data_IF_499444311136
#
_entry.id   IF_499444311136
#
_cell.length_a   1.000
_cell.length_b   1.000
_cell.length_c   1.000
_cell.angle_alpha   90.00
_cell.angle_beta   90.00
_cell.angle_gamma   90.00
#
_symmetry.space_group_name_H-M   'P 1'
#
loop_
_entity.id
_entity.type
_entity.pdbx_description
1 polymer ?
#
# COMPACT_ATOMS: atom_id res chain seq x y z
N UNK A 1 -5.24 -7.07 7.57
CA UNK A 1 -5.84 -6.97 6.08
C UNK A 1 -4.84 -7.71 5.40
N UNK A 2 -5.19 -7.74 4.12
CA UNK A 2 -4.68 -8.84 3.07
C UNK A 2 -4.19 -8.00 1.87
N UNK A 3 -3.00 -7.39 1.29
CA UNK A 3 -2.81 -6.87 0.05
C UNK A 3 -3.61 -7.15 -1.12
N UNK A 4 -3.95 -6.25 -2.07
CA UNK A 4 -4.99 -7.02 -3.40
C UNK A 4 -4.76 -5.88 -4.31
N UNK A 5 -4.89 -7.05 -5.70
CA UNK A 5 -4.65 -6.53 -6.92
C UNK A 5 -5.68 -5.48 -7.08
N UNK A 6 -5.02 -4.58 -7.67
CA UNK A 6 -6.18 -3.10 -8.54
C UNK A 6 -5.78 -3.06 -10.25
N UNK A 7 -6.75 -2.10 -10.26
CA UNK A 7 -6.30 -2.22 -11.95
C UNK A 7 -5.09 -1.53 -12.76
N UNK A 8 -4.94 -0.50 -11.71
CA UNK A 8 -3.71 0.30 -11.78
C UNK A 8 -2.19 -0.38 -11.30
N UNK A 9 -2.28 -1.89 -11.21
CA UNK A 9 -1.19 -2.68 -10.78
C UNK A 9 -0.24 -2.44 -11.71
N UNK A 10 0.88 -2.68 -11.31
CA UNK A 10 1.81 -2.80 -12.73
C UNK A 10 3.57 -3.67 -12.22
N UNK A 11 3.28 -4.03 -10.98
CA UNK A 11 4.38 -4.88 -10.23
C UNK A 11 3.77 -5.51 -9.16
N UNK A 12 4.78 -6.44 -8.76
CA UNK A 12 4.44 -7.74 -7.65
C UNK A 12 5.91 -7.88 -7.05
N UNK A 13 6.00 -6.75 -6.33
CA UNK A 13 7.19 -7.26 -4.76
C UNK A 13 7.09 -9.04 -4.08
N UNK A 14 8.50 -9.42 -4.52
CA UNK A 14 8.45 -10.76 -3.45
C UNK A 14 7.72 -11.72 -3.75
N UNK A 15 7.42 -11.60 -5.46
CA UNK A 15 6.53 -12.83 -5.71
C UNK A 15 7.55 -14.09 -5.48
N UNK A 16 8.64 -13.98 -5.99
CA UNK A 16 9.22 -15.26 -6.06
C UNK A 16 10.21 -16.03 -4.14
N UNK A 17 9.49 -14.96 -3.06
CA UNK A 17 10.29 -14.90 -1.65
C UNK A 17 9.19 -15.54 -1.25
N UNK A 18 9.74 -16.78 -0.85
CA UNK A 18 8.45 -18.01 0.48
C UNK A 18 8.53 -17.48 1.29
N UNK A 19 9.21 -16.56 1.91
CA UNK A 19 9.32 -15.66 3.50
C UNK A 19 8.53 -14.78 3.80
N UNK A 20 8.04 -13.68 2.24
CA UNK A 20 6.77 -12.57 2.47
C UNK A 20 6.07 -12.99 1.38
N UNK A 21 5.16 -12.31 2.09
CA UNK A 21 3.56 -12.18 1.29
C UNK A 21 3.80 -11.01 0.40
N UNK A 22 3.63 -11.58 -1.72
CA UNK A 22 3.28 -11.07 -2.45
C UNK A 22 2.87 -9.76 -2.68
N UNK A 23 3.46 -8.52 -2.62
CA UNK A 23 2.87 -7.47 -2.76
C UNK A 23 2.51 -6.72 -4.25
N UNK A 24 1.12 -6.31 -4.64
CA UNK A 24 0.47 -5.98 -5.80
C UNK A 24 0.82 -4.75 -5.31
N UNK A 25 1.78 -3.81 -6.63
CA UNK A 25 1.83 -2.59 -6.10
C UNK A 25 1.78 -1.58 -7.91
N UNK A 26 1.27 -0.42 -7.73
CA UNK A 26 2.07 0.10 -8.80
C UNK A 26 3.03 1.09 -8.66
N UNK A 27 3.89 0.58 -9.03
CA UNK A 27 5.50 1.53 -9.20
C UNK A 27 5.14 2.80 -9.99
N UNK A 28 5.16 4.22 -9.39
CA UNK A 28 5.09 4.94 -10.45
C UNK A 28 6.69 5.16 -10.98
N UNK A 29 7.00 5.70 -12.08
CA UNK A 29 8.28 6.01 -12.91
C UNK A 29 8.51 8.06 -12.47
N UNK A 30 8.24 8.75 -11.62
CA UNK A 30 8.91 9.59 -11.39
C UNK A 30 10.01 9.56 -10.45
N UNK A 31 10.77 10.73 -10.24
CA UNK A 31 11.82 10.58 -9.79
C UNK A 31 11.88 9.83 -8.01
N UNK A 32 10.56 10.17 -7.60
CA UNK A 32 10.40 9.89 -5.86
C UNK A 32 10.39 8.74 -6.09
N UNK A 33 9.80 8.03 -7.12
CA UNK A 33 9.54 6.39 -7.26
C UNK A 33 8.63 5.66 -6.33
N UNK A 34 7.15 6.38 -6.19
CA UNK A 34 6.74 6.28 -5.90
C UNK A 34 5.69 4.75 -5.56
N UNK A 35 5.81 4.32 -4.62
CA UNK A 35 4.99 2.75 -4.99
C UNK A 35 3.80 2.74 -3.77
N UNK A 36 2.86 2.27 -4.57
CA UNK A 36 1.35 2.35 -4.12
C UNK A 36 0.78 0.79 -4.14
N UNK A 37 0.21 0.42 -3.25
CA UNK A 37 -0.17 -0.37 -2.67
C UNK A 37 -1.39 -0.55 -1.74
N UNK A 38 -2.35 -1.49 -2.14
CA UNK A 38 -3.67 -1.54 -1.93
C UNK A 38 -4.28 -2.42 -0.82
N UNK A 39 -4.66 -2.86 0.31
CA UNK A 39 -5.07 -3.27 1.38
C UNK A 39 -6.73 -3.32 1.52
N UNK A 40 -6.78 -4.91 1.35
CA UNK A 40 -8.14 -5.13 2.14
C UNK A 40 -8.32 -5.50 3.40
N UNK A 41 -9.71 -4.64 3.59
CA UNK A 41 -9.55 -4.98 5.44
C UNK A 41 -10.82 -5.68 5.68
N UNK A 42 -10.61 -7.21 6.30
CA UNK A 42 -11.58 -7.86 7.05
C UNK A 42 -12.95 -7.38 7.58
N UNK A 43 -14.12 -8.08 7.67
CA UNK A 43 -14.99 -7.34 8.50
C UNK A 43 -14.65 -7.13 9.45
N UNK A 44 -13.93 -7.80 10.89
CA UNK A 44 -13.67 -6.70 12.17
C UNK A 44 -12.58 -5.76 11.84
N UNK A 45 -11.53 -6.04 11.16
CA UNK A 45 -10.85 -4.74 10.75
C UNK A 45 -11.52 -3.61 10.75
N UNK A 46 -12.36 -3.74 9.55
CA UNK A 46 -13.56 -2.57 9.44
C UNK A 46 -13.98 -1.75 10.60
N UNK A 47 -14.51 -3.14 11.15
CA UNK A 47 -15.24 -2.48 12.76
C UNK A 47 -14.31 -1.74 13.48
N UNK A 48 -13.23 -2.64 13.83
CA UNK A 48 -12.18 -1.98 15.06
C UNK A 48 -11.75 -0.18 14.33
N UNK A 49 -11.94 -0.52 12.96
CA UNK A 49 -10.91 0.93 12.37
C UNK A 49 -12.56 1.73 12.75
N UNK A 50 -13.36 1.30 12.02
CA UNK A 50 -14.72 2.54 12.47
C UNK A 50 -14.74 3.31 14.10
N UNK A 51 -14.58 2.20 14.76
CA UNK A 51 -14.22 2.75 16.19
C UNK A 51 -13.20 3.55 16.86
N UNK A 52 -12.19 2.96 16.31
CA UNK A 52 -11.01 3.92 16.71
C UNK A 52 -9.88 4.94 16.25
N UNK A 53 -10.51 4.62 14.72
CA UNK A 53 -9.71 5.31 13.66
C UNK A 53 -8.45 5.68 13.47
N UNK A 54 -7.86 4.17 14.17
CA UNK A 54 -6.03 3.84 14.18
C UNK A 54 -5.93 3.10 12.87
N UNK A 55 -4.80 3.11 12.20
CA UNK A 55 -3.95 1.93 11.63
C UNK A 55 -2.43 2.08 12.07
N UNK A 56 -2.23 1.26 12.31
CA UNK A 56 -0.77 0.93 13.04
C UNK A 56 0.31 0.03 11.53
N UNK A 57 1.33 0.78 11.36
CA UNK A 57 1.92 0.58 10.15
C UNK A 57 3.74 0.67 10.63
N UNK A 58 4.21 -0.99 10.30
CA UNK A 58 5.42 -1.19 10.58
C UNK A 58 6.23 -1.02 9.30
N UNK A 59 7.40 -0.23 9.19
CA UNK A 59 8.05 -0.58 8.11
C UNK A 59 9.33 -1.10 8.71
N UNK A 60 10.09 -2.00 7.80
CA UNK A 60 11.74 -2.48 8.00
C UNK A 60 12.54 -1.43 7.14
N UNK A 61 12.83 -0.37 7.66
CA UNK A 61 13.68 0.55 6.89
C UNK A 61 15.47 -0.71 7.22
N UNK A 62 15.98 -1.52 7.74
CA UNK A 62 16.63 -1.77 7.65
C UNK A 62 18.08 -1.16 8.19
N UNK A 63 17.12 -0.41 9.12
CA UNK A 63 18.39 1.13 9.31
C UNK A 63 18.88 2.17 8.62
N UNK A 64 18.25 2.16 7.40
CA UNK A 64 18.52 3.18 6.43
C UNK A 64 17.41 4.40 7.24
N UNK A 65 17.15 5.59 6.60
CA UNK A 65 16.42 6.71 6.83
C UNK A 65 14.60 6.01 6.47
N UNK A 66 14.04 6.38 7.08
CA UNK A 66 12.40 6.13 6.90
C UNK A 66 11.81 6.24 5.29
N UNK A 67 11.72 5.59 4.84
CA UNK A 67 10.95 6.37 3.46
C UNK A 67 9.72 6.93 3.76
N UNK A 68 9.31 8.11 3.32
CA UNK A 68 8.45 8.94 3.36
C UNK A 68 6.72 7.84 2.89
N UNK A 69 5.84 7.98 4.05
CA UNK A 69 4.96 7.20 3.69
C UNK A 69 3.67 7.81 4.02
N UNK A 70 2.49 7.58 2.98
CA UNK A 70 1.60 8.25 2.83
C UNK A 70 0.72 7.07 2.91
N UNK A 71 -0.72 7.45 3.74
CA UNK A 71 -1.79 6.70 4.30
C UNK A 71 -3.02 7.05 4.05
N UNK A 72 -4.07 6.45 3.03
CA UNK A 72 -5.46 7.34 2.45
C UNK A 72 -6.51 5.97 2.54
N UNK A 73 -7.63 6.17 3.31
CA UNK A 73 -8.48 5.54 2.56
C UNK A 73 -9.41 5.97 1.45
N UNK A 74 -8.64 6.88 0.78
CA UNK A 74 -8.74 7.46 -0.72
C UNK A 74 -8.24 6.90 -2.01
N UNK A 75 -8.14 6.15 -2.83
CA UNK A 75 -7.71 6.09 -4.10
C UNK A 75 -7.00 6.88 -4.88
N UNK A 76 -8.09 7.85 -4.68
CA UNK A 76 -7.63 9.09 -5.75
C UNK A 76 -6.57 9.94 -4.91
N UNK A 77 -6.36 10.09 -4.17
CA UNK A 77 -5.11 10.95 -2.80
C UNK A 77 -4.12 10.58 -3.12
N UNK A 78 -3.76 8.97 -3.98
CA UNK A 78 -2.62 8.37 -3.88
C UNK A 78 -2.18 7.98 -5.59
N UNK A 79 -3.79 7.81 -6.48
CA UNK A 79 -3.20 7.84 -7.55
C UNK A 79 -3.89 8.96 -8.44
N UNK A 80 -3.15 9.29 -9.26
CA UNK A 80 -3.57 10.79 -9.84
C UNK A 80 -4.01 10.01 -11.37
N UNK A 81 -5.47 10.14 -11.28
CA UNK A 81 -6.03 10.00 -12.08
C UNK A 81 -5.74 11.33 -13.06
N UNK A 82 -4.67 11.39 -14.75
CA UNK A 82 -5.02 11.97 -15.27
C UNK A 82 -6.46 12.29 -15.81
N UNK A 83 -6.91 13.39 -15.12
CA UNK A 83 -8.41 13.86 -15.43
C UNK A 83 -7.72 13.95 -16.94
N UNK A 84 -8.60 13.72 -18.23
CA UNK A 84 -8.52 13.54 -19.38
C UNK A 84 -9.65 14.77 -19.64
#
# INVERSE_FOLDING_TARGET
>A
MKPIKFKEQNVTFAENQPEYIPLPAFKNNSDQGEVISCWHLSFMERIRLLFTGRIWLCLLSFNNPLTPSFLTTKKEDVLQTKKA
#
